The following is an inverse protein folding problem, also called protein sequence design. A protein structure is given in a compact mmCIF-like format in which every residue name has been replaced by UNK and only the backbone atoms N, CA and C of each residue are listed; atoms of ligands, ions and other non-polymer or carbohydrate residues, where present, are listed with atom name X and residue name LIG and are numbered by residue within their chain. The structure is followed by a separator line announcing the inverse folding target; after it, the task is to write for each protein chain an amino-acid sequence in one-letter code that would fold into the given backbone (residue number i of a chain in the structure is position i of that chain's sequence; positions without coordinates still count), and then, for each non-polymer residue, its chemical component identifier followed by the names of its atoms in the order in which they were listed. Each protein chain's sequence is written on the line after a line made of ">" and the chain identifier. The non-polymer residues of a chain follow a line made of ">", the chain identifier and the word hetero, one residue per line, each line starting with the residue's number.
data_IF_647961567607
#
_entry.id   IF_647961567607
#
_cell.length_a   1.000
_cell.length_b   1.000
_cell.length_c   1.000
_cell.angle_alpha   90.00
_cell.angle_beta   90.00
_cell.angle_gamma   90.00
#
_symmetry.space_group_name_H-M   'P 1'
#
loop_
_entity.id
_entity.type
_entity.pdbx_description
1 polymer ?
#
# COMPACT_ATOMS: atom_id res chain seq x y z
N UNK A 1 -11.42 35.75 19.25
CA UNK A 1 -10.77 35.86 17.64
C UNK A 1 -9.43 35.13 17.67
N UNK A 2 -9.62 33.93 16.73
CA UNK A 2 -7.92 33.36 17.05
C UNK A 2 -6.65 33.63 15.59
N UNK A 3 -5.80 34.73 15.98
CA UNK A 3 -4.73 35.26 14.86
C UNK A 3 -4.07 34.42 14.64
N UNK A 4 -4.85 33.96 13.54
CA UNK A 4 -3.96 33.09 12.92
C UNK A 4 -2.88 34.05 12.41
N UNK A 5 -1.77 33.69 12.31
CA UNK A 5 -0.74 34.46 11.91
C UNK A 5 -0.32 34.03 10.50
N UNK A 6 -0.28 34.71 9.06
CA UNK A 6 -0.29 33.55 8.14
C UNK A 6 1.38 33.86 7.61
N UNK A 7 2.08 34.36 8.21
CA UNK A 7 3.73 33.98 7.92
C UNK A 7 4.21 32.80 8.81
N UNK A 8 3.47 32.36 9.50
CA UNK A 8 3.72 30.72 10.50
C UNK A 8 3.00 29.83 9.97
N UNK A 9 2.22 29.75 8.64
CA UNK A 9 2.12 29.04 8.29
C UNK A 9 2.95 27.92 7.76
N UNK A 10 2.93 26.46 7.58
CA UNK A 10 3.70 25.50 7.67
C UNK A 10 4.12 25.29 6.33
N UNK A 11 3.73 25.97 5.45
CA UNK A 11 3.17 25.63 3.92
C UNK A 11 4.29 27.11 3.17
N UNK A 12 5.23 27.97 4.04
CA UNK A 12 5.92 29.04 3.66
C UNK A 12 6.64 28.54 2.67
N UNK A 13 6.73 28.50 1.52
CA UNK A 13 7.76 28.30 0.61
C UNK A 13 9.23 28.97 0.60
N UNK A 14 9.22 30.04 1.09
CA UNK A 14 10.06 30.77 1.55
C UNK A 14 10.79 30.67 3.12
N UNK A 15 10.37 30.10 3.28
CA UNK A 15 10.81 29.29 5.43
C UNK A 15 12.29 28.96 4.75
N UNK A 16 13.33 28.94 5.26
CA UNK A 16 14.95 27.87 5.16
C UNK A 16 14.61 26.54 5.63
N UNK A 17 14.79 26.18 4.95
CA UNK A 17 15.15 24.89 5.04
C UNK A 17 15.71 24.36 6.30
N UNK A 18 15.44 23.91 7.56
CA UNK A 18 16.09 23.28 8.76
C UNK A 18 17.54 22.69 8.12
N UNK A 19 18.90 23.04 8.61
CA UNK A 19 20.03 22.46 8.07
C UNK A 19 19.97 20.70 9.14
N UNK A 20 19.98 19.70 7.99
CA UNK A 20 19.80 18.35 8.41
C UNK A 20 21.73 17.83 8.17
N UNK A 21 21.72 17.78 9.49
CA UNK A 21 23.44 17.80 10.04
C UNK A 21 23.06 15.89 9.30
N UNK A 22 24.48 15.50 8.41
CA UNK A 22 24.88 15.00 8.15
C UNK A 22 24.28 13.03 8.58
N UNK A 23 24.70 13.05 10.26
CA UNK A 23 24.20 11.72 10.61
C UNK A 23 22.25 11.40 10.51
N UNK A 24 22.04 12.71 10.68
CA UNK A 24 20.15 13.01 10.24
C UNK A 24 19.47 12.48 8.96
N UNK A 25 20.33 12.85 8.30
CA UNK A 25 20.21 12.80 6.92
C UNK A 25 20.49 11.67 6.19
N UNK A 26 21.58 10.50 7.03
CA UNK A 26 21.84 9.21 6.66
C UNK A 26 20.19 8.10 7.49
N UNK A 27 19.95 8.65 8.63
CA UNK A 27 19.11 8.20 9.09
C UNK A 27 17.48 8.36 8.28
N UNK A 28 17.26 9.60 7.96
CA UNK A 28 15.78 9.97 7.11
C UNK A 28 16.26 9.11 5.76
N UNK A 29 17.41 8.77 4.88
CA UNK A 29 17.14 8.21 3.89
C UNK A 29 17.52 6.35 3.92
N UNK A 30 17.81 6.19 5.57
CA UNK A 30 17.42 4.88 5.62
C UNK A 30 15.92 4.54 5.85
N UNK A 31 15.21 5.44 6.86
CA UNK A 31 13.71 5.01 7.04
C UNK A 31 12.89 5.17 5.68
N UNK A 32 13.27 5.71 4.97
CA UNK A 32 12.42 5.93 3.72
C UNK A 32 12.71 4.71 2.81
N UNK A 33 14.29 4.55 2.87
CA UNK A 33 14.43 3.21 1.72
C UNK A 33 14.04 1.58 2.72
N UNK A 34 13.90 1.72 4.10
CA UNK A 34 12.84 0.49 4.62
C UNK A 34 11.62 0.80 4.43
N UNK A 35 10.94 1.98 4.74
CA UNK A 35 9.45 1.93 3.82
C UNK A 35 8.91 1.59 3.09
N UNK A 36 10.02 2.44 1.45
CA UNK A 36 9.83 1.34 0.28
C UNK A 36 10.14 -0.29 0.42
N UNK A 37 10.67 -0.71 1.20
CA UNK A 37 11.19 -2.25 1.05
C UNK A 37 9.52 -3.28 2.06
N UNK A 38 9.21 -2.42 3.03
CA UNK A 38 8.42 -3.41 3.63
C UNK A 38 6.61 -3.20 2.91
N UNK A 39 6.56 -2.29 1.97
CA UNK A 39 5.68 -1.77 1.19
C UNK A 39 5.87 -3.10 -0.02
N UNK A 40 6.85 -2.81 -0.48
CA UNK A 40 7.00 -3.95 -1.55
C UNK A 40 6.74 -5.54 -1.22
N UNK A 41 7.13 -5.58 -0.01
CA UNK A 41 6.78 -7.05 0.73
C UNK A 41 5.71 -7.39 0.88
N UNK A 42 4.88 -6.32 1.22
CA UNK A 42 3.25 -6.82 1.29
C UNK A 42 2.86 -6.74 0.10
N UNK A 43 3.04 -6.15 -0.56
CA UNK A 43 2.54 -6.56 -2.20
C UNK A 43 2.99 -7.58 -2.86
N UNK A 44 3.76 -7.84 -2.33
CA UNK A 44 4.80 -9.78 -2.83
C UNK A 44 3.47 -10.68 -2.08
N UNK A 45 3.46 -10.24 -1.38
CA UNK A 45 2.80 -11.13 -0.14
C UNK A 45 1.67 -11.23 -0.49
N UNK A 46 0.99 -10.19 -0.80
CA UNK A 46 -0.54 -10.55 -1.36
C UNK A 46 -0.81 -10.84 -2.64
N UNK A 47 0.21 -10.24 -3.82
CA UNK A 47 0.30 -11.03 -5.18
C UNK A 47 0.08 -12.70 -5.00
N UNK A 48 1.13 -13.03 -4.01
CA UNK A 48 1.15 -14.43 -4.24
C UNK A 48 0.27 -15.42 -3.44
N UNK A 49 -0.76 -14.61 -2.50
CA UNK A 49 -2.05 -14.84 -1.32
C UNK A 49 -3.22 -15.11 -2.67
N UNK A 50 -3.18 -13.78 -3.41
CA UNK A 50 -4.16 -13.82 -4.33
C UNK A 50 -3.97 -15.28 -5.60
N UNK A 51 -2.74 -15.12 -5.93
CA UNK A 51 -1.98 -16.27 -6.78
C UNK A 51 -2.55 -17.86 -6.01
N UNK A 52 -2.80 -17.88 -5.05
CA UNK A 52 -2.56 -19.19 -4.42
C UNK A 52 -4.09 -18.94 -4.13
N UNK A 53 -4.88 -18.35 -3.88
CA UNK A 53 -6.58 -18.34 -3.74
C UNK A 53 -7.00 -18.58 -5.16
N UNK A 54 -6.83 -18.34 -5.96
CA UNK A 54 -7.19 -18.47 -7.12
C UNK A 54 -7.12 -19.69 -7.97
N UNK A 55 -5.55 -20.41 -7.42
CA UNK A 55 -4.98 -21.96 -8.22
C UNK A 55 -6.61 -22.65 -7.19
N UNK A 56 -6.26 -22.67 -5.78
CA UNK A 56 -7.48 -23.37 -5.46
C UNK A 56 -9.08 -23.23 -5.29
N UNK A 57 -9.38 -21.63 -6.19
CA UNK A 57 -10.60 -21.99 -6.44
C UNK A 57 -10.83 -22.49 -7.65
N UNK A 58 -9.51 -22.63 -8.24
CA UNK A 58 -10.13 -23.53 -9.75
C UNK A 58 -9.66 -24.95 -9.93
N UNK A 59 -9.17 -25.64 -8.63
CA UNK A 59 -8.15 -26.82 -9.12
C UNK A 59 -9.91 -27.73 -8.07
N UNK A 60 -10.70 -27.05 -7.45
CA UNK A 60 -12.07 -27.69 -7.08
C UNK A 60 -12.78 -28.28 -7.98
N UNK A 61 -13.21 -29.37 -8.12
CA UNK A 61 -14.21 -30.28 -8.75
C UNK A 61 -15.60 -29.96 -9.15
N UNK A 62 -16.54 -29.29 -10.32
CA UNK A 62 -17.66 -28.61 -10.60
C UNK A 62 -18.72 -29.10 -9.25
N UNK A 63 -18.21 -30.01 -8.31
CA UNK A 63 -19.09 -31.29 -8.14
C UNK A 63 -20.34 -30.40 -6.80
N UNK A 64 -21.24 -29.53 -7.30
CA UNK A 64 -22.05 -29.36 -6.18
C UNK A 64 -22.02 -27.65 -5.99
N UNK A 65 -23.41 -27.57 -6.81
CA UNK A 65 -23.85 -26.24 -6.66
C UNK A 65 -23.18 -24.75 -6.53
N UNK A 66 -23.38 -23.67 -7.08
CA UNK A 66 -22.41 -22.40 -6.72
C UNK A 66 -22.38 -21.93 -5.85
N UNK A 67 -21.11 -22.88 -4.33
CA UNK A 67 -20.99 -22.10 -3.31
C UNK A 67 -21.00 -20.76 -3.27
N UNK A 68 -22.01 -19.93 -2.66
CA UNK A 68 -21.65 -18.67 -2.94
C UNK A 68 -20.60 -17.91 -1.78
N UNK A 69 -19.96 -19.11 -0.91
CA UNK A 69 -18.78 -18.78 -0.42
C UNK A 69 -17.79 -18.79 -1.36
N UNK A 70 -17.85 -19.45 -2.58
CA UNK A 70 -17.05 -19.19 -3.64
C UNK A 70 -17.12 -18.09 -4.36
N UNK A 71 -17.92 -17.85 -4.67
CA UNK A 71 -18.43 -16.32 -5.32
C UNK A 71 -17.83 -15.11 -4.36
N UNK A 72 -18.45 -15.48 -2.88
CA UNK A 72 -17.70 -14.20 -2.00
C UNK A 72 -16.14 -14.11 -1.81
N UNK A 73 -15.68 -15.47 -2.39
CA UNK A 73 -13.90 -15.40 -2.60
C UNK A 73 -13.27 -14.86 -3.61
N UNK A 74 -14.14 -14.79 -4.94
CA UNK A 74 -13.67 -15.14 -6.28
C UNK A 74 -14.11 -12.88 -6.19
N UNK A 75 -15.06 -12.23 -6.02
CA UNK A 75 -15.51 -11.24 -5.79
C UNK A 75 -14.29 -10.63 -5.17
N UNK A 76 -13.53 -11.16 -4.02
CA UNK A 76 -12.59 -10.48 -2.92
C UNK A 76 -11.59 -10.56 -3.72
N UNK A 77 -11.01 -11.64 -4.49
CA UNK A 77 -9.31 -11.71 -4.95
C UNK A 77 -9.90 -10.89 -6.18
N UNK A 78 -10.97 -10.43 -7.29
CA UNK A 78 -11.10 -9.40 -7.75
C UNK A 78 -10.91 -7.84 -7.27
N UNK A 79 -11.12 -7.72 -6.62
CA UNK A 79 -11.04 -6.33 -5.83
C UNK A 79 -9.58 -6.13 -5.15
N UNK A 80 -8.49 -7.53 -4.96
CA UNK A 80 -7.55 -7.07 -4.42
C UNK A 80 -6.32 -7.33 -5.17
N UNK A 81 -7.16 -7.89 -6.66
CA UNK A 81 -6.22 -7.52 -7.95
C UNK A 81 -6.46 -5.87 -8.14
N UNK A 82 -7.27 -6.02 -8.51
CA UNK A 82 -8.06 -4.19 -8.72
C UNK A 82 -7.21 -3.24 -7.57
N UNK A 83 -7.07 -3.43 -6.39
CA UNK A 83 -6.20 -2.19 -5.46
C UNK A 83 -5.13 -2.44 -6.00
N UNK A 84 -4.41 -3.41 -6.47
CA UNK A 84 -3.04 -3.48 -6.64
C UNK A 84 -2.44 -3.15 -7.55
N UNK A 85 -2.81 -3.41 -8.81
CA UNK A 85 -3.45 -2.64 -10.37
C UNK A 85 -3.17 -1.42 -10.52
N UNK A 86 -3.94 -0.91 -9.05
CA UNK A 86 -4.17 0.98 -9.02
C UNK A 86 -2.66 1.62 -8.67
N UNK A 87 -2.39 0.66 -7.73
CA UNK A 87 -0.99 1.03 -6.69
C UNK A 87 0.22 0.83 -7.34
N UNK A 88 -0.04 -0.02 -8.40
CA UNK A 88 0.91 -0.31 -9.85
C UNK A 88 1.19 0.82 -10.80
N UNK A 89 0.01 2.12 -11.01
CA UNK A 89 0.08 3.15 -11.61
C UNK A 89 0.53 4.51 -11.10
#
# INVERSE_FOLDING_TARGET
>A
MMFRRPELEKDNPIAPQPYIGPRRRRAMARAALKEFTEDNDVEKALQTLTLAASRYVNSRPKTRKPDKSLKVLRDAIAQAEGVLAAKDR
#
